data_IF_689767354045
#
_entry.id   IF_689767354045
#
_cell.length_a   1.000
_cell.length_b   1.000
_cell.length_c   1.000
_cell.angle_alpha   90.00
_cell.angle_beta   90.00
_cell.angle_gamma   90.00
#
_symmetry.space_group_name_H-M   'P 1'
#
loop_
_entity.id
_entity.type
_entity.pdbx_description
1 polymer ?
#
# COMPACT_ATOMS: atom_id res chain seq x y z
N UNK A 1 -7.12 -1.63 20.18
CA UNK A 1 -7.32 -1.65 18.64
C UNK A 1 -6.89 -2.38 17.91
N UNK A 2 -7.44 -3.29 17.29
CA UNK A 2 -6.70 -4.40 16.29
C UNK A 2 -5.70 -3.90 15.40
N UNK A 3 -4.84 -4.49 14.88
CA UNK A 3 -4.21 -3.83 13.82
C UNK A 3 -4.33 -4.60 12.71
N UNK A 4 -4.68 -4.45 11.45
CA UNK A 4 -4.98 -5.44 10.28
C UNK A 4 -3.71 -5.21 9.03
N UNK A 5 -3.07 -5.95 8.62
CA UNK A 5 -2.23 -6.32 7.80
C UNK A 5 -2.65 -6.14 6.16
N UNK A 6 -2.00 -5.50 5.38
CA UNK A 6 -2.67 -5.62 4.04
C UNK A 6 -1.69 -4.93 3.15
N UNK A 7 -1.47 -5.64 1.75
CA UNK A 7 -1.50 -6.62 1.18
C UNK A 7 -0.74 -8.06 1.56
N UNK A 8 -0.38 -7.92 2.26
CA UNK A 8 0.71 -9.23 3.09
C UNK A 8 1.78 -9.34 3.03
N UNK A 9 2.72 -10.49 3.02
CA UNK A 9 4.19 -10.64 3.21
C UNK A 9 4.80 -10.97 1.72
N UNK A 10 5.28 -11.88 1.40
CA UNK A 10 6.00 -12.20 0.12
C UNK A 10 4.87 -11.24 -1.49
N UNK A 11 3.92 -11.23 -1.15
CA UNK A 11 2.89 -10.67 -2.22
C UNK A 11 3.27 -9.50 -2.63
N UNK A 12 3.14 -8.60 -1.35
CA UNK A 12 3.46 -7.08 -1.08
C UNK A 12 4.63 -6.78 -1.33
N UNK A 13 5.89 -7.49 -1.91
CA UNK A 13 6.68 -7.13 -3.12
C UNK A 13 6.45 -7.51 -4.18
N UNK A 14 5.60 -7.67 -5.16
CA UNK A 14 5.20 -7.98 -6.50
C UNK A 14 3.45 -7.05 -6.38
N UNK A 15 2.65 -6.81 -5.31
CA UNK A 15 1.66 -5.97 -5.39
C UNK A 15 1.68 -4.41 -5.92
N UNK A 16 1.60 -4.20 -7.34
CA UNK A 16 1.25 -2.84 -7.65
C UNK A 16 -0.31 -1.60 -7.32
N UNK A 17 -0.32 -1.09 -6.48
CA UNK A 17 -1.06 -0.60 -5.47
C UNK A 17 -2.36 0.22 -6.40
N UNK A 18 -1.57 0.69 -7.56
CA UNK A 18 -2.56 1.45 -8.87
C UNK A 18 -3.76 0.33 -9.54
N UNK A 19 -3.20 -0.93 -9.67
CA UNK A 19 -3.96 -1.97 -9.85
C UNK A 19 -5.31 -2.30 -9.41
N UNK A 20 -5.52 -2.08 -8.16
CA UNK A 20 -6.38 -2.09 -7.33
C UNK A 20 -6.98 -0.78 -6.55
N UNK A 21 -7.36 -0.20 -7.84
CA UNK A 21 -8.23 1.20 -7.76
C UNK A 21 -9.28 1.19 -8.96
N UNK A 22 -9.85 1.80 -8.87
CA UNK A 22 -10.58 2.28 -9.64
C UNK A 22 -12.34 1.22 -10.03
N UNK A 23 -12.51 1.02 -10.85
CA UNK A 23 -13.93 0.06 -11.04
C UNK A 23 -13.11 -1.46 -11.04
N UNK A 24 -13.92 -2.17 -10.38
CA UNK A 24 -13.36 -3.87 -10.35
C UNK A 24 -13.25 -4.68 -11.37
N UNK A 25 -14.24 -4.13 -12.17
CA UNK A 25 -14.42 -4.95 -13.61
C UNK A 25 -13.12 -4.59 -14.83
N UNK A 26 -12.66 -3.58 -14.48
CA UNK A 26 -11.47 -2.60 -15.26
C UNK A 26 -10.31 -2.91 -14.63
N UNK A 27 -9.84 -3.37 -13.48
CA UNK A 27 -8.77 -3.92 -12.45
C UNK A 27 -7.95 -4.88 -13.36
N UNK A 28 -6.88 -5.26 -13.45
CA UNK A 28 -6.13 -5.77 -14.64
C UNK A 28 -6.13 -7.24 -13.12
N UNK A 29 -5.90 -8.66 -13.82
CA UNK A 29 -5.69 -9.80 -13.63
C UNK A 29 -3.87 -9.57 -13.81
N UNK A 30 -3.66 -10.94 -11.95
CA UNK A 30 -2.55 -10.86 -12.49
C UNK A 30 -2.47 -12.54 -11.55
N UNK A 31 -1.24 -12.92 -11.73
CA UNK A 31 -0.73 -14.19 -11.50
C UNK A 31 0.09 -14.36 -9.52
N UNK A 32 -0.37 -14.67 -9.19
CA UNK A 32 0.20 -15.07 -7.58
C UNK A 32 1.37 -16.12 -7.60
N UNK A 33 3.13 -15.97 -7.72
CA UNK A 33 3.55 -16.72 -8.18
C UNK A 33 3.97 -17.68 -6.62
N UNK A 34 3.87 -16.70 -5.57
CA UNK A 34 4.35 -16.93 -4.41
C UNK A 34 3.15 -17.96 -3.69
N UNK A 35 2.13 -18.00 -4.59
CA UNK A 35 0.59 -18.99 -3.68
C UNK A 35 0.11 -19.98 -4.97
N UNK A 36 1.27 -20.85 -5.56
CA UNK A 36 0.85 -21.62 -6.80
C UNK A 36 0.28 -21.10 -7.97
N UNK A 37 0.53 -19.95 -8.37
CA UNK A 37 0.20 -19.49 -9.20
C UNK A 37 -1.03 -19.13 -9.68
N UNK A 38 -2.19 -19.05 -8.63
CA UNK A 38 -2.99 -17.89 -8.51
C UNK A 38 -3.58 -17.35 -9.06
N UNK A 39 -4.81 -17.21 -9.68
CA UNK A 39 -5.04 -15.44 -10.51
C UNK A 39 -5.51 -14.49 -9.29
N UNK A 40 -4.79 -13.84 -9.49
CA UNK A 40 -5.70 -12.23 -8.74
C UNK A 40 -6.39 -10.85 -9.38
N UNK A 41 -7.60 -11.03 -9.04
CA UNK A 41 -8.20 -10.18 -9.86
C UNK A 41 -8.47 -8.74 -9.35
N UNK A 42 -7.58 -7.97 -8.12
CA UNK A 42 -7.33 -7.06 -7.62
C UNK A 42 -8.91 -6.88 -7.13
N UNK A 43 -9.82 -7.28 -7.12
CA UNK A 43 -11.03 -6.77 -6.22
C UNK A 43 -11.50 -6.46 -5.03
N UNK A 44 -9.99 -6.65 -4.44
CA UNK A 44 -10.17 -6.35 -3.21
C UNK A 44 -8.78 -5.38 -2.82
N UNK A 45 -8.89 -4.36 -3.31
CA UNK A 45 -8.07 -2.93 -2.96
C UNK A 45 -7.80 -2.25 -2.17
N UNK A 46 -7.40 -0.80 -2.06
CA UNK A 46 -6.96 0.05 -0.82
C UNK A 46 -8.20 0.49 -0.67
N UNK A 47 -9.68 0.61 -1.69
CA UNK A 47 -10.27 1.39 -0.73
C UNK A 47 -11.35 -0.30 0.02
N UNK A 48 -11.40 -0.75 -0.51
CA UNK A 48 -12.05 -2.33 0.06
C UNK A 48 -11.36 -2.26 1.46
N UNK A 49 -9.75 -2.65 1.60
CA UNK A 49 -9.47 -2.87 2.75
C UNK A 49 -9.43 -1.56 4.01
N UNK A 50 -9.25 -0.34 2.99
CA UNK A 50 -9.36 0.46 3.90
C UNK A 50 -10.79 1.00 4.80
N UNK A 51 -11.80 1.06 3.89
CA UNK A 51 -13.50 0.87 4.34
C UNK A 51 -13.37 -0.34 5.12
N UNK A 52 -13.11 -1.84 5.35
CA UNK A 52 -13.36 -2.56 6.02
C UNK A 52 -12.39 -2.18 7.87
N UNK A 53 -11.25 -1.62 7.46
CA UNK A 53 -10.94 -1.43 8.51
C UNK A 53 -12.07 -0.15 9.73
N UNK A 54 -12.36 1.11 8.81
CA UNK A 54 -13.33 2.07 9.24
C UNK A 54 -13.92 1.15 9.99
N UNK A 55 -15.09 0.15 9.04
CA UNK A 55 -16.15 -0.45 9.78
C UNK A 55 -15.77 -1.47 10.96
N UNK A 56 -14.78 -2.24 11.00
CA UNK A 56 -14.45 -3.02 11.75
C UNK A 56 -13.85 -2.43 13.35
N UNK A 57 -13.38 -0.74 12.91
CA UNK A 57 -12.43 -0.58 14.34
C UNK A 57 -11.21 -0.57 14.12
N UNK A 58 -10.28 -1.02 13.33
CA UNK A 58 -9.30 -1.53 13.53
C UNK A 58 -8.31 -0.48 12.32
N UNK A 59 -7.41 -0.46 12.77
CA UNK A 59 -5.92 0.13 12.72
C UNK A 59 -5.50 -0.18 10.85
N UNK A 60 -5.48 0.17 10.18
CA UNK A 60 -4.90 -0.65 9.09
C UNK A 60 -3.27 0.17 9.30
N UNK A 61 -2.37 -1.55 8.70
CA UNK A 61 -1.12 -1.55 8.24
C UNK A 61 -0.96 -1.65 7.17
N UNK A 62 -0.26 -0.85 6.31
CA UNK A 62 0.18 -1.01 5.10
C UNK A 62 1.18 -1.66 4.73
N UNK A 63 1.69 -2.95 3.85
CA UNK A 63 3.13 -3.36 3.52
C UNK A 63 3.31 -2.41 2.13
N UNK A 64 4.09 -1.92 1.94
CA UNK A 64 4.46 -1.43 0.85
C UNK A 64 5.35 -2.42 -0.31
N UNK A 65 5.48 -2.08 -1.73
CA UNK A 65 6.11 -2.86 -2.64
C UNK A 65 7.46 -1.93 -2.76
N UNK A 66 8.54 -2.73 -2.45
CA UNK A 66 9.76 -2.28 -2.21
C UNK A 66 10.84 -3.15 -3.33
N UNK A 67 10.06 -4.49 -3.64
CA UNK A 67 10.69 -5.54 -4.14
C UNK A 67 10.82 -5.13 -5.93
N UNK A 68 9.65 -4.99 -6.51
CA UNK A 68 9.39 -4.63 -7.88
C UNK A 68 8.95 -3.51 -8.30
N UNK A 69 8.36 -2.65 -7.09
CA UNK A 69 7.73 -1.47 -6.92
C UNK A 69 9.10 -0.30 -6.52
N UNK A 70 8.76 0.71 -6.77
CA UNK A 70 9.51 1.94 -6.79
C UNK A 70 9.28 2.68 -5.46
N UNK A 71 9.92 3.14 -4.97
CA UNK A 71 9.59 4.41 -3.74
C UNK A 71 8.83 5.29 -3.91
N UNK A 72 9.08 5.99 -5.34
CA UNK A 72 8.06 7.10 -5.99
C UNK A 72 6.65 6.29 -5.98
N UNK A 73 6.59 5.14 -6.53
CA UNK A 73 5.11 4.60 -6.29
C UNK A 73 4.75 3.97 -5.16
N UNK A 74 5.35 4.30 -3.67
CA UNK A 74 5.11 4.26 -2.40
C UNK A 74 4.47 5.11 -1.93
N UNK A 75 5.37 6.78 -2.34
CA UNK A 75 5.28 7.90 -1.79
C UNK A 75 3.86 8.22 -2.46
N UNK A 76 3.44 8.24 -3.58
CA UNK A 76 2.60 8.02 -4.23
C UNK A 76 0.94 7.32 -3.93
N UNK A 77 1.39 5.98 -3.23
CA UNK A 77 0.18 5.75 -2.55
C UNK A 77 -0.26 5.92 -1.32
N UNK A 78 0.68 6.57 -0.44
CA UNK A 78 0.54 7.42 0.50
C UNK A 78 0.08 8.59 0.63
N UNK A 79 0.07 9.50 -0.57
CA UNK A 79 -0.53 10.73 -0.92
C UNK A 79 -1.81 9.86 -1.19
N UNK A 80 -2.09 9.02 -2.06
CA UNK A 80 -3.53 8.88 -2.37
C UNK A 80 -4.16 8.54 -1.64
N UNK A 81 -3.84 7.94 -0.16
CA UNK A 81 -4.19 7.60 0.91
C UNK A 81 -4.42 9.06 1.97
N UNK A 82 -3.88 9.63 1.75
CA UNK A 82 -3.91 10.20 3.36
C UNK A 82 -3.89 11.96 2.90
N UNK A 83 -3.51 12.27 1.74
CA UNK A 83 -3.54 13.68 1.32
C UNK A 83 -5.18 13.96 0.95
N UNK A 84 -5.35 15.58 1.77
CA UNK A 84 -6.70 15.86 1.56
C UNK A 84 -6.42 17.33 1.02
N UNK A 85 -5.38 17.67 0.39
CA UNK A 85 -5.14 18.52 -0.48
C UNK A 85 -5.41 18.89 -1.94
N UNK A 86 -5.44 19.89 -2.44
CA UNK A 86 -5.36 19.48 -4.21
C UNK A 86 -4.29 19.06 -4.88
N UNK A 87 -3.85 17.74 -5.01
CA UNK A 87 -2.53 17.01 -5.50
C UNK A 87 -3.33 15.90 -6.45
N UNK A 88 -2.49 15.84 -7.14
CA UNK A 88 -3.22 14.28 -8.63
C UNK A 88 -3.48 13.31 -7.83
N UNK A 89 -2.57 13.10 -6.59
CA UNK A 89 -2.86 11.31 -5.86
C UNK A 89 -4.68 11.14 -5.50
N UNK A 90 -4.29 12.56 -4.22
CA UNK A 90 -6.05 12.76 -3.73
C UNK A 90 -7.17 13.12 -4.51
N UNK A 91 -6.75 14.15 -5.73
CA UNK A 91 -7.73 14.11 -7.02
C UNK A 91 -8.43 12.92 -7.45
N UNK A 92 -7.45 11.58 -7.84
CA UNK A 92 -7.32 10.66 -8.07
C UNK A 92 -8.60 9.62 -7.12
N UNK A 93 -8.20 9.62 -5.75
CA UNK A 93 -8.66 8.83 -4.75
C UNK A 93 -10.60 9.75 -5.07
N UNK A 94 -10.54 10.99 -4.91
CA UNK A 94 -12.01 11.67 -4.91
C UNK A 94 -12.79 11.08 -6.12
N UNK A 95 -12.18 11.11 -7.38
CA UNK A 95 -12.72 10.70 -8.74
C UNK A 95 -12.90 9.05 -8.77
N UNK A 96 -12.03 7.98 -7.56
CA UNK A 96 -12.57 7.02 -7.71
C UNK A 96 -13.49 6.29 -6.01
N UNK A 97 -14.05 7.39 -5.53
CA UNK A 97 -15.67 7.51 -4.93
C UNK A 97 -15.58 7.70 -3.40
N UNK A 98 -13.92 8.08 -3.08
CA UNK A 98 -13.69 8.64 -1.48
C UNK A 98 -13.09 10.08 -1.32
N UNK A 99 -14.07 10.92 -1.25
CA UNK A 99 -13.57 12.44 -0.68
C UNK A 99 -12.46 12.36 0.13
N UNK A 100 -13.40 11.73 1.54
CA UNK A 100 -12.02 12.36 2.18
C UNK A 100 -10.74 10.99 2.19
N UNK A 101 -10.11 11.78 3.16
CA UNK A 101 -8.44 10.76 3.21
C UNK A 101 -8.86 9.74 4.13
N UNK A 102 -8.05 8.69 4.51
CA UNK A 102 -8.10 7.85 5.31
C UNK A 102 -6.98 7.95 6.74
N UNK A 103 -7.19 7.27 8.06
CA UNK A 103 -6.36 7.56 9.10
C UNK A 103 -5.57 6.66 8.92
N UNK A 104 -4.12 6.51 8.09
CA UNK A 104 -3.21 5.41 7.99
C UNK A 104 -1.95 6.24 8.94
N UNK A 105 -1.64 4.94 10.04
CA UNK A 105 -0.73 5.47 10.71
C UNK A 105 0.67 4.58 10.70
N UNK A 106 0.60 3.27 10.07
CA UNK A 106 1.40 2.35 9.90
C UNK A 106 1.72 1.70 8.66
N UNK A 107 3.02 2.23 8.19
CA UNK A 107 3.46 1.43 6.82
C UNK A 107 4.44 1.02 6.89
N UNK A 108 4.34 -0.19 6.15
CA UNK A 108 5.81 -1.16 6.20
C UNK A 108 6.79 -0.75 5.17
N UNK A 109 7.66 -0.60 5.06
CA UNK A 109 8.35 -0.65 3.48
C UNK A 109 9.27 -1.93 3.43
N UNK A 110 8.17 -2.42 3.16
CA UNK A 110 8.51 -3.60 1.85
C UNK A 110 8.66 -4.67 3.09
N UNK A 111 8.35 -5.92 2.55
CA UNK A 111 9.09 -7.33 3.24
C UNK A 111 10.95 -7.11 3.22
N UNK A 112 11.54 -5.90 4.13
CA UNK A 112 12.98 -5.93 3.52
C UNK A 112 13.79 -6.78 4.22
N UNK A 113 13.63 -7.91 4.00
CA UNK A 113 14.65 -8.63 4.18
C UNK A 113 16.27 -8.58 3.10
N UNK A 114 16.43 -7.23 3.12
CA UNK A 114 17.83 -6.75 2.73
C UNK A 114 18.63 -7.90 3.52
N UNK A 115 19.56 -8.86 3.10
CA UNK A 115 20.91 -9.27 4.00
C UNK A 115 21.75 -8.01 3.81
N UNK A 116 21.90 -7.58 4.80
CA UNK A 116 22.89 -6.67 5.31
C UNK A 116 23.63 -7.56 6.02
N UNK A 117 25.24 -8.35 5.47
CA UNK A 117 25.96 -8.44 6.35
C UNK A 117 25.63 -9.08 7.67
N UNK A 118 24.87 -10.29 7.93
CA UNK A 118 23.84 -11.16 8.89
C UNK A 118 23.25 -10.80 10.08
N UNK A 119 22.21 -10.46 9.72
CA UNK A 119 21.05 -9.45 9.93
C UNK A 119 20.07 -9.45 9.37
N UNK A 120 18.53 -9.54 9.39
CA UNK A 120 17.36 -8.96 8.70
C UNK A 120 16.68 -7.66 9.54
N UNK A 121 16.77 -7.01 8.96
CA UNK A 121 16.29 -5.10 9.36
C UNK A 121 14.73 -5.36 9.02
N UNK A 122 13.77 -5.24 10.37
CA UNK A 122 12.46 -4.49 9.79
C UNK A 122 12.57 -2.99 9.95
N UNK A 123 12.53 -2.32 8.61
CA UNK A 123 11.93 -1.23 8.64
C UNK A 123 10.87 -0.53 9.34
N UNK A 124 10.35 -0.40 10.61
CA UNK A 124 8.85 0.14 10.24
C UNK A 124 9.31 2.21 10.36
N UNK A 125 8.44 2.59 9.64
CA UNK A 125 7.92 3.97 9.59
C UNK A 125 6.97 4.21 10.63
N UNK A 126 7.16 4.97 11.34
CA UNK A 126 5.91 5.42 12.32
C UNK A 126 4.59 6.43 12.21
N UNK A 127 5.14 6.98 10.82
CA UNK A 127 4.61 8.47 10.64
C UNK A 127 4.60 8.07 9.05
N UNK A 128 3.66 7.94 8.42
CA UNK A 128 3.47 8.15 6.66
C UNK A 128 3.88 9.29 5.80
N UNK A 129 3.94 10.38 6.83
CA UNK A 129 4.69 11.93 5.82
C UNK A 129 5.77 11.54 5.88
N UNK A 130 6.74 10.98 6.58
CA UNK A 130 8.34 11.06 6.77
C UNK A 130 8.82 10.23 5.75
N UNK A 131 7.78 9.32 4.83
CA UNK A 131 8.17 8.58 3.39
C UNK A 131 8.84 9.66 2.54
N UNK A 132 7.35 10.65 2.85
CA UNK A 132 7.37 11.99 1.52
C UNK A 132 8.69 13.07 1.60
N UNK A 133 9.30 12.81 2.56
CA UNK A 133 11.06 13.12 2.92
C UNK A 133 11.96 12.48 2.80
N UNK A 134 12.09 11.53 2.26
CA UNK A 134 12.92 10.55 2.13
C UNK A 134 13.61 10.62 0.94
N UNK A 135 14.40 11.61 0.55
CA UNK A 135 15.18 11.91 -0.51
C UNK A 135 16.01 10.47 -0.71
N UNK A 136 15.73 9.73 -2.23
CA UNK A 136 17.09 8.78 -2.22
C UNK A 136 18.28 8.95 -2.07
N UNK A 137 19.02 8.47 -0.78
CA UNK A 137 20.10 8.21 -0.71
C UNK A 137 20.69 7.76 -2.21
N UNK A 138 21.46 8.67 -2.90
CA UNK A 138 22.42 8.87 -3.54
C UNK A 138 23.79 7.61 -3.64
#
# INVERSE_FOLDING_TARGET
VPVLRWPGGCFADEYHWMDGIGPRDKRPKMQNNNWGGTIENNSFGTHEFLNLCEKIGAEPYISGNVGSGSVEELAKWVEYMTSDGDTPMANLRRKNGREKSWNVKYLGVGRFWQKFNHGYQLFFVENAYEICTLQPMS
#
